data_IF_765234128593
#
_entry.id   IF_765234128593
#
_cell.length_a   1.000
_cell.length_b   1.000
_cell.length_c   1.000
_cell.angle_alpha   90.00
_cell.angle_beta   90.00
_cell.angle_gamma   90.00
#
_symmetry.space_group_name_H-M   'P 1'
#
loop_
_entity.id
_entity.type
_entity.pdbx_description
1 polymer ?
#
# COMPACT_ATOMS: atom_id res chain seq x y z
N UNK A 1 39.79 33.51 -23.60
CA UNK A 1 38.74 32.29 -23.90
C UNK A 1 37.25 32.61 -22.84
N UNK A 2 36.36 32.79 -23.32
CA UNK A 2 35.44 32.41 -22.07
C UNK A 2 35.72 30.95 -21.66
N UNK A 3 35.84 30.91 -19.89
CA UNK A 3 36.44 29.69 -19.02
C UNK A 3 34.65 28.65 -18.72
N UNK A 4 35.30 27.22 -20.38
CA UNK A 4 33.88 26.35 -20.00
C UNK A 4 34.19 25.31 -18.96
N UNK A 5 32.83 25.24 -18.58
CA UNK A 5 32.64 24.46 -17.30
C UNK A 5 31.95 23.38 -18.08
N UNK A 6 31.79 22.02 -16.92
CA UNK A 6 31.13 20.64 -17.45
C UNK A 6 29.71 21.09 -17.09
N UNK A 7 28.70 20.30 -18.10
CA UNK A 7 27.29 20.72 -18.15
C UNK A 7 26.50 20.14 -17.01
N UNK A 8 27.10 19.38 -16.22
CA UNK A 8 26.25 18.66 -14.56
C UNK A 8 26.57 20.29 -13.82
N UNK A 9 27.78 20.25 -13.73
CA UNK A 9 27.99 21.60 -12.94
C UNK A 9 27.35 23.30 -13.82
N UNK A 10 27.49 23.01 -15.00
CA UNK A 10 26.47 24.68 -15.42
C UNK A 10 25.19 23.94 -15.40
N UNK A 11 24.42 23.18 -15.34
CA UNK A 11 23.16 23.08 -14.86
C UNK A 11 22.91 23.28 -13.48
N UNK A 12 23.56 23.22 -12.59
CA UNK A 12 23.64 23.79 -11.36
C UNK A 12 23.71 25.23 -11.05
N UNK A 13 24.90 25.40 -11.63
CA UNK A 13 25.43 26.80 -11.17
C UNK A 13 24.72 27.94 -11.93
N UNK A 14 23.33 27.36 -12.96
CA UNK A 14 22.76 27.93 -13.68
C UNK A 14 21.38 28.07 -12.37
N UNK A 15 21.09 27.30 -11.72
CA UNK A 15 19.74 27.13 -11.05
C UNK A 15 18.89 26.12 -11.82
N UNK A 16 19.35 25.10 -12.82
CA UNK A 16 18.12 24.58 -13.19
C UNK A 16 17.84 23.46 -12.93
N UNK A 17 18.94 22.92 -12.17
CA UNK A 17 18.72 21.71 -10.84
C UNK A 17 19.48 21.95 -10.06
N UNK A 18 18.49 21.49 -8.66
CA UNK A 18 19.27 22.11 -7.59
C UNK A 18 20.32 20.99 -6.90
N UNK A 19 20.92 19.68 -7.48
CA UNK A 19 22.86 19.76 -7.43
C UNK A 19 23.05 19.00 -8.47
N UNK A 20 24.22 18.73 -8.95
CA UNK A 20 25.12 17.84 -9.77
C UNK A 20 24.81 17.03 -9.86
N UNK A 21 24.12 15.82 -9.12
CA UNK A 21 24.03 14.86 -9.21
C UNK A 21 22.90 14.41 -9.70
N UNK A 22 21.74 15.57 -10.06
CA UNK A 22 20.27 15.64 -10.70
C UNK A 22 20.97 16.00 -11.80
N UNK A 23 21.35 17.16 -12.25
CA UNK A 23 22.26 17.22 -13.37
C UNK A 23 22.63 15.92 -14.36
N UNK A 24 23.59 15.10 -13.68
CA UNK A 24 24.06 14.17 -14.05
C UNK A 24 22.89 13.25 -14.48
N UNK A 25 22.24 12.89 -13.43
CA UNK A 25 21.15 12.20 -13.69
C UNK A 25 20.61 12.38 -15.09
N UNK A 26 19.58 13.92 -15.16
CA UNK A 26 18.92 14.25 -16.07
C UNK A 26 19.40 14.47 -17.48
N UNK A 27 20.67 14.72 -17.55
CA UNK A 27 21.48 14.36 -18.79
C UNK A 27 21.64 12.85 -19.08
N UNK A 28 21.33 12.04 -18.53
CA UNK A 28 21.81 10.53 -18.42
C UNK A 28 20.31 10.31 -19.18
N UNK A 29 19.45 10.72 -18.90
CA UNK A 29 17.79 10.55 -19.47
C UNK A 29 17.77 11.36 -20.49
N UNK A 30 18.70 12.24 -21.11
CA UNK A 30 18.28 12.83 -22.51
C UNK A 30 17.25 14.08 -22.30
N UNK A 31 16.97 14.48 -20.89
CA UNK A 31 15.92 15.33 -20.57
C UNK A 31 16.60 16.49 -20.68
N UNK A 32 18.42 16.75 -21.02
CA UNK A 32 18.93 18.17 -20.85
C UNK A 32 18.95 17.88 -22.55
N UNK A 33 19.09 19.68 -23.28
CA UNK A 33 19.93 20.15 -24.62
C UNK A 33 20.38 21.26 -24.20
N UNK A 34 21.38 20.75 -24.96
CA UNK A 34 22.61 22.41 -25.45
C UNK A 34 22.44 22.65 -26.62
N UNK A 35 21.81 23.96 -27.07
CA UNK A 35 21.65 24.64 -28.41
C UNK A 35 20.90 24.23 -29.23
N UNK A 36 19.27 23.76 -28.06
CA UNK A 36 18.23 22.66 -28.73
C UNK A 36 18.49 21.02 -29.10
N UNK A 37 20.03 20.57 -29.16
CA UNK A 37 20.49 19.78 -29.22
C UNK A 37 20.24 18.26 -27.94
N UNK A 38 19.82 17.45 -27.91
CA UNK A 38 19.87 16.85 -26.87
C UNK A 38 21.54 16.02 -26.20
N UNK A 39 21.80 16.51 -25.17
CA UNK A 39 22.85 16.30 -24.62
C UNK A 39 22.60 14.63 -23.36
N UNK A 40 23.92 14.15 -24.04
CA UNK A 40 23.95 12.86 -23.69
C UNK A 40 25.51 12.40 -22.51
N UNK A 41 26.52 13.45 -22.36
CA UNK A 41 27.45 13.37 -21.51
C UNK A 41 27.32 14.52 -20.66
N UNK A 42 27.35 14.10 -19.30
CA UNK A 42 27.58 15.11 -18.45
C UNK A 42 28.72 16.08 -17.56
N UNK A 43 29.70 15.33 -18.70
CA UNK A 43 31.06 16.50 -18.47
C UNK A 43 31.49 17.06 -19.76
N UNK A 44 30.42 17.06 -20.50
CA UNK A 44 30.74 17.82 -22.09
C UNK A 44 30.86 19.27 -21.45
N UNK A 45 31.99 20.03 -22.03
CA UNK A 45 32.35 21.14 -22.24
C UNK A 45 31.44 22.34 -22.60
N UNK A 46 30.55 23.20 -21.47
CA UNK A 46 29.44 24.27 -22.12
C UNK A 46 30.10 25.82 -22.17
N UNK A 47 29.73 26.62 -22.81
CA UNK A 47 30.13 27.95 -22.36
C UNK A 47 29.32 28.72 -21.93
N UNK A 48 29.74 30.04 -21.81
CA UNK A 48 28.63 30.60 -21.05
C UNK A 48 27.41 31.16 -21.64
N UNK A 49 27.38 31.37 -23.30
CA UNK A 49 26.27 31.62 -24.26
C UNK A 49 25.90 30.84 -24.36
N UNK A 50 26.16 29.07 -24.41
CA UNK A 50 25.32 27.83 -24.61
C UNK A 50 23.91 28.19 -23.83
N UNK A 51 22.53 27.88 -24.85
CA UNK A 51 21.49 27.94 -24.46
C UNK A 51 21.52 26.46 -23.69
N UNK A 52 20.71 26.24 -22.31
CA UNK A 52 20.92 24.97 -21.73
C UNK A 52 18.95 24.84 -21.79
N UNK A 53 18.51 23.83 -22.05
CA UNK A 53 17.15 23.60 -21.81
C UNK A 53 16.77 22.35 -21.15
N UNK A 54 16.08 22.12 -20.21
CA UNK A 54 15.88 21.43 -20.02
C UNK A 54 14.26 20.38 -19.55
N UNK A 55 14.00 19.65 -20.38
CA UNK A 55 12.73 18.95 -20.58
C UNK A 55 12.62 17.61 -19.40
N UNK A 56 12.64 18.00 -18.13
CA UNK A 56 12.41 17.22 -16.71
C UNK A 56 11.15 16.89 -15.81
N UNK A 57 9.95 16.70 -15.90
CA UNK A 57 9.19 16.62 -15.15
C UNK A 57 9.26 17.06 -14.35
N UNK A 58 10.72 16.33 -13.57
CA UNK A 58 10.56 15.88 -12.14
C UNK A 58 12.00 17.24 -11.19
N UNK A 59 12.33 17.90 -12.51
CA UNK A 59 13.03 18.91 -12.31
C UNK A 59 12.85 19.93 -11.11
N UNK A 60 11.20 20.29 -10.80
CA UNK A 60 10.85 21.14 -10.21
C UNK A 60 10.88 20.35 -8.70
N UNK A 61 10.86 18.72 -8.54
CA UNK A 61 10.36 18.45 -7.41
C UNK A 61 11.95 18.30 -6.63
N UNK A 62 12.07 17.58 -5.04
CA UNK A 62 13.06 17.37 -4.52
C UNK A 62 13.64 16.17 -4.49
N UNK A 63 12.90 15.33 -4.84
CA UNK A 63 12.99 13.92 -5.05
C UNK A 63 12.71 13.26 -6.46
N UNK A 64 12.68 12.26 -7.59
CA UNK A 64 12.33 11.89 -8.77
C UNK A 64 11.07 10.65 -8.20
N UNK A 65 10.92 10.43 -6.72
CA UNK A 65 9.92 9.62 -6.31
C UNK A 65 8.37 10.17 -6.94
N UNK A 66 8.38 11.23 -6.41
CA UNK A 66 6.96 12.19 -6.46
C UNK A 66 6.46 11.48 -8.10
N UNK A 67 7.06 10.95 -9.05
CA UNK A 67 6.02 10.80 -10.07
C UNK A 67 5.75 9.34 -9.66
N UNK A 68 6.34 8.26 -8.98
CA UNK A 68 5.28 7.43 -8.13
C UNK A 68 4.02 7.73 -7.39
N UNK A 69 4.18 8.90 -6.19
CA UNK A 69 2.87 9.36 -6.02
C UNK A 69 1.78 9.71 -6.94
N UNK A 70 2.52 10.29 -7.80
CA UNK A 70 1.47 11.34 -8.75
C UNK A 70 0.74 10.42 -9.11
N UNK A 71 1.40 9.34 -9.98
CA UNK A 71 0.58 8.22 -10.61
C UNK A 71 0.17 7.58 -9.87
N UNK A 72 0.22 7.56 -8.61
CA UNK A 72 -0.44 6.74 -7.45
C UNK A 72 -2.05 7.45 -7.34
N UNK A 73 -2.05 8.91 -6.97
CA UNK A 73 -3.02 9.95 -6.67
C UNK A 73 -3.82 9.93 -8.39
N UNK A 74 -3.36 10.39 -9.20
CA UNK A 74 -4.30 10.14 -10.78
C UNK A 74 -4.49 8.78 -10.49
N UNK A 75 -4.41 7.99 -10.50
CA UNK A 75 -4.64 6.50 -10.76
C UNK A 75 -6.53 6.19 -9.47
N UNK A 76 -5.85 6.59 -8.42
CA UNK A 76 -7.03 6.68 -7.58
C UNK A 76 -8.40 8.01 -7.97
N UNK A 77 -7.88 8.82 -8.75
CA UNK A 77 -8.53 9.94 -8.73
C UNK A 77 -8.55 11.24 -7.70
N UNK A 78 -7.84 11.20 -7.84
CA UNK A 78 -7.57 12.14 -5.97
C UNK A 78 -6.57 13.66 -6.80
N UNK A 79 -6.96 14.20 -7.61
CA UNK A 79 -6.31 15.41 -7.83
C UNK A 79 -6.18 16.03 -7.26
N UNK A 80 -7.06 16.56 -6.49
CA UNK A 80 -7.58 17.33 -5.14
C UNK A 80 -7.37 16.69 -3.68
N UNK A 81 -6.78 17.29 -3.09
CA UNK A 81 -6.90 16.79 -1.27
C UNK A 81 -7.24 18.57 -0.76
N UNK A 82 -7.79 19.21 -1.12
CA UNK A 82 -8.27 20.65 -0.55
C UNK A 82 -8.63 20.31 0.97
N UNK A 83 -8.24 21.03 2.06
CA UNK A 83 -8.59 20.60 3.16
C UNK A 83 -8.12 19.22 3.42
N UNK A 84 -7.79 18.00 3.11
CA UNK A 84 -7.30 16.32 3.67
C UNK A 84 -5.89 17.01 4.74
N UNK A 85 -6.21 16.19 5.72
CA UNK A 85 -4.87 15.88 6.48
C UNK A 85 -4.05 15.00 6.08
N UNK A 86 -2.36 14.78 6.01
CA UNK A 86 -2.24 13.52 5.04
C UNK A 86 -1.02 13.01 6.30
N UNK A 87 -0.36 12.08 6.53
CA UNK A 87 0.51 11.42 7.02
C UNK A 87 1.62 10.46 5.64
N UNK A 88 2.95 11.30 5.62
CA UNK A 88 4.22 10.41 4.90
C UNK A 88 4.93 9.91 5.47
N UNK A 89 4.94 8.34 5.72
CA UNK A 89 5.64 7.60 6.16
C UNK A 89 6.98 7.42 5.28
N UNK A 90 8.24 7.64 5.90
CA UNK A 90 9.39 7.49 4.93
C UNK A 90 9.53 8.98 4.12
N UNK A 91 8.85 10.44 4.63
CA UNK A 91 9.13 11.52 3.97
C UNK A 91 10.44 11.89 3.19
N UNK A 92 11.34 11.45 3.82
CA UNK A 92 13.22 11.59 3.48
C UNK A 92 13.51 12.96 2.94
N UNK A 93 13.57 12.98 1.49
CA UNK A 93 13.75 14.54 1.46
C UNK A 93 12.43 15.43 1.19
N UNK A 94 11.31 14.83 1.14
CA UNK A 94 10.44 15.35 1.40
C UNK A 94 9.61 15.47 -0.11
N UNK A 95 9.82 14.79 -0.83
CA UNK A 95 8.90 14.78 -2.30
C UNK A 95 7.74 14.27 -1.99
N UNK A 96 7.31 13.28 -1.59
CA UNK A 96 5.05 13.26 -1.40
C UNK A 96 5.23 14.05 -0.92
N UNK A 97 5.57 14.26 0.64
CA UNK A 97 5.59 15.98 1.22
C UNK A 97 5.09 16.89 -0.25
N UNK A 98 5.58 17.49 -0.79
CA UNK A 98 6.05 18.31 -1.79
C UNK A 98 4.47 18.25 -2.67
N UNK A 99 4.56 16.73 -2.93
CA UNK A 99 3.38 16.61 -4.09
C UNK A 99 2.00 17.24 -2.93
N UNK A 100 1.71 16.20 -2.10
CA UNK A 100 0.43 16.48 -1.46
C UNK A 100 0.08 17.74 -1.11
N UNK A 101 1.14 18.72 -0.47
CA UNK A 101 0.95 20.10 -0.57
C UNK A 101 0.63 20.79 -1.57
N UNK A 102 0.96 21.01 -2.57
CA UNK A 102 1.06 21.23 -4.47
C UNK A 102 -0.68 20.54 -4.11
N UNK A 103 -1.32 19.52 -4.14
CA UNK A 103 -2.33 18.76 -4.00
C UNK A 103 -3.56 19.52 -3.19
N UNK A 104 -2.97 20.66 -2.59
CA UNK A 104 -4.10 21.03 -1.66
C UNK A 104 -3.88 20.50 -0.15
N UNK A 105 -3.59 20.03 0.32
CA UNK A 105 -3.38 19.06 1.71
C UNK A 105 -3.08 19.69 2.38
N UNK A 106 -4.07 20.33 3.41
CA UNK A 106 -4.19 21.50 4.75
C UNK A 106 -2.94 21.56 5.60
N UNK A 107 -2.94 20.24 5.95
CA UNK A 107 -1.59 19.52 6.64
C UNK A 107 -1.27 17.87 6.25
N UNK A 108 0.76 18.28 6.41
CA UNK A 108 1.13 17.10 6.36
C UNK A 108 1.92 16.78 7.50
N UNK A 109 1.82 15.49 7.92
CA UNK A 109 2.49 14.66 9.12
C UNK A 109 4.09 13.98 8.31
N UNK A 110 5.15 14.73 8.70
CA UNK A 110 6.23 14.06 7.38
C UNK A 110 7.35 13.15 8.73
N UNK A 111 6.66 11.35 8.15
CA UNK A 111 7.75 11.09 9.78
C UNK A 111 8.91 10.44 8.67
N UNK A 112 10.07 10.44 9.54
CA UNK A 112 11.48 9.80 8.90
C UNK A 112 11.78 9.06 10.25
N UNK A 113 12.75 8.08 9.88
CA UNK A 113 13.59 7.51 11.50
C UNK A 113 15.20 7.90 10.82
N UNK A 114 15.39 8.87 9.76
CA UNK A 114 16.00 9.75 9.05
C UNK A 114 16.63 11.13 9.89
N UNK A 115 17.87 11.84 10.07
CA UNK A 115 17.90 13.51 10.61
C UNK A 115 18.25 13.81 9.63
N UNK A 116 17.49 15.09 9.61
CA UNK A 116 17.83 16.36 8.63
C UNK A 116 18.03 16.15 7.35
N UNK A 117 16.98 15.64 6.67
CA UNK A 117 17.10 14.90 5.52
C UNK A 117 15.65 16.43 4.89
N UNK A 118 14.75 16.77 5.33
CA UNK A 118 13.58 17.09 5.18
C UNK A 118 14.04 18.43 4.26
N UNK A 119 13.84 18.93 2.96
CA UNK A 119 14.56 19.80 2.59
C UNK A 119 13.85 21.39 3.02
N UNK A 120 14.77 22.49 3.30
CA UNK A 120 14.53 23.47 4.02
C UNK A 120 13.04 24.24 3.40
N UNK A 121 12.70 24.14 2.52
CA UNK A 121 11.50 25.05 2.21
C UNK A 121 10.47 24.14 2.46
N UNK A 122 10.46 22.48 2.59
CA UNK A 122 9.22 21.88 3.30
C UNK A 122 9.51 21.59 4.84
N UNK A 123 10.09 22.23 5.32
CA UNK A 123 10.47 22.36 6.83
C UNK A 123 10.10 23.68 7.33
N UNK A 124 9.99 25.03 6.55
CA UNK A 124 9.73 26.27 6.69
C UNK A 124 8.37 26.20 6.25
N UNK A 125 7.43 25.44 5.81
CA UNK A 125 6.05 25.54 5.32
C UNK A 125 5.41 25.00 6.52
N UNK A 126 4.16 26.22 6.95
CA UNK A 126 3.61 25.98 8.06
C UNK A 126 2.70 24.69 7.68
N UNK A 127 2.33 23.96 7.07
CA UNK A 127 1.29 22.94 6.86
C UNK A 127 1.91 21.54 7.24
N UNK A 128 3.42 21.86 6.98
CA UNK A 128 4.48 20.52 7.60
C UNK A 128 4.44 20.51 8.75
N UNK A 129 4.34 19.41 9.58
CA UNK A 129 5.07 19.26 10.90
C UNK A 129 5.67 17.74 10.64
N UNK A 130 7.04 18.41 10.63
CA UNK A 130 8.15 17.12 10.68
C UNK A 130 8.72 16.13 11.89
N UNK A 131 8.11 15.35 11.46
CA UNK A 131 8.90 14.11 12.51
C UNK A 131 9.94 12.85 12.27
N UNK A 132 11.31 13.50 12.06
CA UNK A 132 12.42 13.24 11.83
C UNK A 132 12.81 12.62 13.39
N UNK A 133 13.59 11.48 12.90
CA UNK A 133 14.38 10.55 14.19
C UNK A 133 13.43 9.71 14.56
N UNK A 134 11.61 9.50 14.08
CA UNK A 134 10.99 9.23 14.87
C UNK A 134 10.65 7.46 13.69
N UNK A 135 10.09 6.46 14.77
CA UNK A 135 10.06 5.23 13.84
C UNK A 135 8.67 5.36 14.24
N UNK A 136 8.01 4.85 12.54
CA UNK A 136 6.39 5.59 12.39
C UNK A 136 5.54 4.22 13.30
N UNK A 137 6.55 2.95 13.74
CA UNK A 137 5.75 2.40 14.60
C UNK A 137 5.68 2.56 15.76
N UNK A 138 5.92 3.51 16.07
CA UNK A 138 5.98 4.53 17.63
C UNK A 138 4.95 5.73 17.29
N UNK A 139 4.16 6.02 16.13
CA UNK A 139 3.05 6.81 16.52
C UNK A 139 1.94 6.90 17.07
N UNK A 140 1.39 7.83 17.73
CA UNK A 140 0.26 7.59 18.47
C UNK A 140 -0.36 9.06 18.44
N UNK A 141 -1.78 8.84 18.57
CA UNK A 141 -2.39 10.08 19.02
C UNK A 141 -2.45 11.17 19.37
N UNK A 142 -1.12 10.83 20.64
CA UNK A 142 -0.44 12.11 20.94
C UNK A 142 0.38 13.03 20.04
N UNK A 143 1.20 11.88 19.16
CA UNK A 143 1.97 12.97 18.58
C UNK A 143 1.24 13.01 16.94
N UNK A 144 -0.10 12.25 16.67
CA UNK A 144 -0.75 13.46 15.41
C UNK A 144 -2.03 12.73 15.97
N UNK A 145 -2.54 13.98 16.66
CA UNK A 145 -3.93 14.11 16.94
C UNK A 145 -5.14 14.03 16.19
N UNK A 146 -4.61 14.66 14.68
CA UNK A 146 -5.64 15.19 13.84
C UNK A 146 -5.92 13.73 13.43
N UNK A 147 -7.26 13.48 12.87
CA UNK A 147 -7.58 12.05 11.67
C UNK A 147 -6.77 12.16 10.56
N UNK A 148 -6.60 10.98 10.12
CA UNK A 148 -5.85 11.17 8.45
C UNK A 148 -6.78 10.80 7.68
N UNK A 149 -6.55 11.47 6.74
CA UNK A 149 -7.35 11.40 5.70
C UNK A 149 -6.85 10.82 4.71
N UNK A 150 -5.43 10.46 4.10
CA UNK A 150 -4.22 10.30 3.25
C UNK A 150 -3.52 9.73 3.89
N UNK A 151 -3.40 8.70 3.56
CA UNK A 151 -1.56 7.83 4.03
C UNK A 151 -0.68 7.28 2.43
N UNK A 152 0.48 7.91 3.18
CA UNK A 152 1.56 7.56 2.14
C UNK A 152 2.25 6.56 2.33
N UNK A 153 3.11 5.81 1.60
CA UNK A 153 4.62 5.38 2.66
C UNK A 153 5.20 4.67 1.79
N UNK A 154 6.67 5.42 1.89
CA UNK A 154 7.52 5.26 0.60
C UNK A 154 8.81 4.86 1.32
N UNK A 155 8.65 3.22 2.62
CA UNK A 155 9.80 2.91 3.40
C UNK A 155 10.72 2.22 2.84
N UNK A 156 12.17 1.80 3.00
CA UNK A 156 13.53 1.15 2.38
C UNK A 156 13.63 0.16 3.58
N UNK A 157 14.76 -0.83 3.65
CA UNK A 157 15.62 -1.38 4.53
C UNK A 157 14.70 -2.44 5.25
N UNK A 158 12.52 -1.93 5.10
CA UNK A 158 12.14 -2.87 6.36
C UNK A 158 10.96 -3.20 5.63
N UNK A 159 10.40 -4.19 5.78
CA UNK A 159 8.53 -5.14 4.93
C UNK A 159 7.86 -3.75 5.82
N UNK A 160 6.65 -3.29 5.17
CA UNK A 160 5.90 -2.43 5.00
C UNK A 160 5.03 -3.02 6.22
N UNK A 161 5.10 -4.09 6.22
CA UNK A 161 3.99 -5.14 6.92
C UNK A 161 4.53 -4.83 8.68
N UNK A 162 5.83 -4.80 8.71
CA UNK A 162 6.23 -4.40 10.29
C UNK A 162 6.04 -2.73 11.35
N UNK A 163 5.51 -2.05 10.04
CA UNK A 163 5.13 -0.98 10.44
C UNK A 163 4.02 -0.57 9.99
N UNK A 164 3.31 -0.79 9.27
CA UNK A 164 1.84 0.03 8.92
C UNK A 164 0.55 -0.16 10.03
N UNK A 165 0.74 -0.88 10.91
CA UNK A 165 -0.06 -0.71 11.81
C UNK A 165 -0.15 0.19 12.83
N UNK A 166 0.64 0.83 12.84
CA UNK A 166 0.81 2.50 14.14
C UNK A 166 0.07 3.18 13.13
N UNK A 167 0.61 3.37 11.90
CA UNK A 167 0.57 4.87 11.02
C UNK A 167 -1.66 4.39 10.15
N UNK A 168 -1.75 3.06 10.11
CA UNK A 168 -3.17 2.54 9.71
C UNK A 168 -3.95 2.77 10.41
N UNK A 169 -3.83 2.80 11.91
CA UNK A 169 -4.58 3.18 13.22
C UNK A 169 -4.48 4.45 13.61
N UNK A 170 -4.10 5.55 13.03
CA UNK A 170 -4.26 7.00 12.71
C UNK A 170 -5.42 7.72 12.01
N UNK A 171 -5.94 6.72 10.86
CA UNK A 171 -6.38 7.23 10.02
C UNK A 171 -8.01 6.83 10.17
N UNK A 172 -8.92 8.45 9.57
CA UNK A 172 -10.12 7.98 10.02
C UNK A 172 -11.02 7.03 9.41
N UNK A 173 -12.42 6.27 9.53
CA UNK A 173 -13.35 6.03 8.98
C UNK A 173 -13.13 6.58 7.08
N UNK A 174 -12.93 5.41 6.28
CA UNK A 174 -13.25 6.03 4.73
C UNK A 174 -11.63 6.87 4.13
N UNK A 175 -10.87 6.85 5.25
CA UNK A 175 -9.42 7.71 4.61
C UNK A 175 -8.85 6.44 3.54
N UNK A 176 -8.43 6.69 2.93
CA UNK A 176 -6.97 6.55 1.68
C UNK A 176 -5.60 6.07 1.96
N UNK A 177 -5.35 4.79 1.81
CA UNK A 177 -3.83 4.76 2.10
C UNK A 177 -3.00 4.53 0.33
N UNK A 178 -1.90 4.94 -0.12
CA UNK A 178 -1.33 4.68 -0.75
C UNK A 178 0.18 4.19 -0.52
N UNK A 179 0.49 3.18 -0.43
CA UNK A 179 2.01 2.19 -0.23
C UNK A 179 2.54 1.61 -1.40
N UNK A 180 3.57 1.97 -1.04
CA UNK A 180 4.50 1.26 -1.90
C UNK A 180 5.63 0.44 -2.10
N UNK A 181 4.58 -0.82 -2.49
CA UNK A 181 5.37 -2.10 -2.55
C UNK A 181 7.09 -2.50 -3.30
N UNK A 182 8.03 -3.00 -2.37
CA UNK A 182 9.67 -2.78 -2.95
C UNK A 182 9.35 -4.17 -2.50
N UNK A 183 9.62 -5.15 -3.61
CA UNK A 183 9.79 -6.82 -3.09
C UNK A 183 11.13 -7.42 -2.59
N UNK A 184 12.26 -6.13 -2.59
CA UNK A 184 13.49 -6.42 -2.44
C UNK A 184 13.59 -6.56 -0.62
N UNK A 185 12.22 -5.84 -0.22
CA UNK A 185 12.29 -5.27 1.14
C UNK A 185 11.16 -6.64 2.08
N UNK A 186 10.48 -7.59 1.14
CA UNK A 186 9.61 -8.35 1.01
C UNK A 186 9.70 -10.03 1.34
N UNK A 187 10.37 -9.98 0.64
CA UNK A 187 10.54 -11.42 -0.09
C UNK A 187 11.97 -12.07 1.14
N UNK A 188 12.33 -11.43 1.72
CA UNK A 188 13.28 -12.49 2.75
C UNK A 188 15.23 -12.34 2.13
N UNK A 189 15.74 -12.08 2.90
CA UNK A 189 17.08 -12.30 2.15
C UNK A 189 17.53 -13.10 1.08
N UNK A 190 16.78 -14.30 1.11
CA UNK A 190 17.37 -15.80 0.27
C UNK A 190 16.84 -15.51 -1.04
N UNK A 191 15.79 -14.55 -1.35
CA UNK A 191 15.12 -14.08 -2.61
C UNK A 191 15.59 -13.03 -3.31
N UNK A 192 16.80 -12.67 -2.20
CA UNK A 192 17.29 -11.10 -2.99
C UNK A 192 18.48 -11.03 -4.07
N UNK A 193 18.79 -11.39 -4.67
CA UNK A 193 19.99 -11.57 -5.92
C UNK A 193 20.93 -10.21 -5.83
N UNK A 194 21.99 -10.61 -6.53
CA UNK A 194 22.69 -9.61 -6.78
C UNK A 194 22.28 -8.27 -7.20
N UNK A 195 22.49 -7.19 -6.56
CA UNK A 195 22.36 -5.52 -6.74
C UNK A 195 20.61 -5.55 -6.16
N UNK A 196 20.27 -6.28 -5.22
CA UNK A 196 18.94 -6.09 -4.53
C UNK A 196 17.99 -6.01 -5.50
N UNK A 197 17.71 -7.08 -6.71
CA UNK A 197 16.99 -7.26 -7.50
C UNK A 197 16.23 -8.84 -7.27
N UNK A 198 15.10 -8.45 -7.18
CA UNK A 198 14.26 -9.88 -6.75
C UNK A 198 13.47 -10.48 -8.60
N UNK A 199 14.13 -11.59 -8.85
CA UNK A 199 13.63 -12.12 -10.44
C UNK A 199 12.42 -13.04 -9.91
N UNK A 200 12.59 -13.97 -8.92
CA UNK A 200 11.72 -14.89 -8.57
C UNK A 200 10.05 -14.31 -8.92
N UNK A 201 9.31 -14.28 -9.58
CA UNK A 201 7.81 -13.48 -10.14
C UNK A 201 6.66 -14.53 -8.55
N UNK A 202 6.96 -15.75 -8.54
CA UNK A 202 6.02 -16.70 -7.39
C UNK A 202 6.82 -15.69 -6.24
N UNK A 203 7.74 -15.59 -5.23
CA UNK A 203 7.88 -14.85 -4.26
C UNK A 203 7.69 -13.69 -4.60
N UNK A 204 7.39 -12.42 -5.44
CA UNK A 204 6.78 -11.54 -5.54
C UNK A 204 5.36 -11.22 -5.22
N UNK A 205 4.91 -12.69 -5.60
CA UNK A 205 3.39 -12.81 -5.82
C UNK A 205 3.04 -13.22 -4.41
N UNK A 206 3.76 -14.04 -3.81
CA UNK A 206 3.74 -14.15 -2.45
C UNK A 206 3.73 -13.22 -1.45
N UNK A 207 4.69 -12.55 -1.44
CA UNK A 207 5.08 -11.26 -0.65
C UNK A 207 3.95 -9.97 -0.76
N UNK A 208 3.29 -9.94 -2.24
CA UNK A 208 2.53 -9.24 -2.42
C UNK A 208 0.75 -9.51 -1.39
N UNK A 209 0.61 -11.07 -1.63
CA UNK A 209 -0.41 -11.82 -1.16
C UNK A 209 -0.41 -11.13 -0.09
N UNK A 210 0.80 -11.67 0.94
CA UNK A 210 1.38 -11.63 2.82
C UNK A 210 0.82 -9.92 3.02
N UNK A 211 1.46 -8.99 2.49
CA UNK A 211 1.39 -7.83 2.66
C UNK A 211 -0.56 -7.27 2.69
N UNK A 212 -0.49 -7.73 1.34
CA UNK A 212 -2.15 -7.34 0.54
C UNK A 212 -2.94 -8.23 2.42
N UNK A 213 -3.00 -8.98 2.63
CA UNK A 213 -4.11 -10.01 3.73
C UNK A 213 -3.35 -9.54 4.81
N UNK A 214 -1.97 -9.25 5.38
CA UNK A 214 -1.93 -8.43 6.71
C UNK A 214 -2.76 -7.07 6.93
N UNK A 215 -2.99 -6.22 5.89
CA UNK A 215 -3.28 -4.77 5.70
C UNK A 215 -4.95 -4.90 5.84
N UNK A 216 -5.99 -5.67 5.02
CA UNK A 216 -6.74 -6.55 5.31
C UNK A 216 -7.48 -6.57 6.41
N UNK A 217 -6.64 -7.59 7.35
CA UNK A 217 -6.86 -7.90 8.45
C UNK A 217 -7.03 -6.76 9.74
N UNK A 218 -6.40 -5.82 9.12
CA UNK A 218 -6.04 -4.27 9.63
C UNK A 218 -7.59 -3.69 9.59
N UNK A 219 -8.46 -3.97 8.97
CA UNK A 219 -10.05 -4.28 8.24
C UNK A 219 -9.66 -2.87 7.32
N UNK A 220 -8.72 -3.18 6.33
CA UNK A 220 -9.05 -1.79 4.99
C UNK A 220 -9.20 -2.92 3.71
N UNK A 221 -10.06 -2.42 2.46
CA UNK A 221 -9.84 -3.11 1.80
C UNK A 221 -9.23 -2.53 0.68
N UNK A 222 -8.44 -3.51 -0.27
CA UNK A 222 -7.94 -2.66 -1.49
C UNK A 222 -8.38 -2.73 -2.85
N UNK A 223 -8.46 -1.04 -3.06
CA UNK A 223 -9.35 -0.65 -4.41
C UNK A 223 -8.24 -0.87 -5.90
N UNK A 224 -7.54 -0.72 -5.34
CA UNK A 224 -6.29 -0.64 -7.11
C UNK A 224 -5.07 -1.48 -6.63
N UNK A 225 -4.72 -1.90 -7.64
CA UNK A 225 -3.01 -2.20 -8.12
C UNK A 225 -2.24 -1.53 -9.34
N UNK A 226 -1.20 -1.16 -9.32
CA UNK A 226 -0.89 -0.64 -10.99
C UNK A 226 0.84 -0.72 -10.60
N UNK A 227 1.24 -0.77 -11.83
CA UNK A 227 2.63 -1.37 -12.01
C UNK A 227 3.67 0.56 -11.98
N UNK A 228 4.64 0.47 -11.27
CA UNK A 228 5.64 1.97 -11.09
C UNK A 228 5.77 2.54 -12.40
N UNK A 229 5.68 3.95 -12.84
CA UNK A 229 6.27 4.19 -14.25
C UNK A 229 7.70 4.73 -14.08
N UNK A 230 8.22 4.02 -13.02
CA UNK A 230 10.02 4.58 -13.21
C UNK A 230 10.50 2.92 -13.29
N UNK A 231 9.59 2.01 -13.94
CA UNK A 231 10.51 0.50 -13.98
C UNK A 231 11.82 0.54 -15.42
N UNK A 232 12.70 0.88 -15.08
CA UNK A 232 13.91 0.38 -15.61
C UNK A 232 13.94 -1.29 -15.38
N UNK A 233 14.36 -1.96 -16.54
CA UNK A 233 14.48 -3.33 -16.49
C UNK A 233 15.44 -3.71 -15.24
N UNK A 234 16.19 -2.81 -14.18
CA UNK A 234 16.72 -3.09 -13.27
C UNK A 234 15.98 -2.78 -12.11
N UNK A 235 15.03 -2.05 -12.15
CA UNK A 235 13.63 -1.17 -10.92
C UNK A 235 12.38 -1.64 -10.82
N UNK A 236 12.64 -3.31 -11.75
CA UNK A 236 10.78 -3.32 -11.56
C UNK A 236 9.97 -3.55 -10.36
N UNK A 237 10.61 -2.60 -9.39
CA UNK A 237 10.34 -2.92 -7.89
C UNK A 237 9.68 -1.30 -7.49
N UNK A 238 7.81 -1.45 -7.92
CA UNK A 238 7.42 -0.65 -6.93
C UNK A 238 5.55 -0.96 -7.59
N UNK A 239 5.11 -0.55 -6.39
CA UNK A 239 3.45 -0.29 -6.80
C UNK A 239 2.36 -1.44 -6.66
N UNK A 240 2.01 -1.42 -6.00
CA UNK A 240 0.69 -1.81 -5.78
C UNK A 240 -0.02 -0.52 -5.21
N UNK A 241 -0.22 0.24 -5.71
CA UNK A 241 -1.47 1.31 -4.79
C UNK A 241 -2.49 0.59 -4.32
N UNK A 242 -2.39 0.45 -2.83
CA UNK A 242 -3.58 -0.11 -2.17
C UNK A 242 -4.23 0.79 -1.79
N UNK A 243 -5.18 1.34 -2.32
CA UNK A 243 -6.61 2.62 -1.71
C UNK A 243 -7.18 1.62 -1.16
N UNK A 244 -7.42 1.89 0.43
CA UNK A 244 -7.91 1.35 1.44
C UNK A 244 -8.92 2.04 1.73
N UNK A 245 -10.20 1.18 1.51
CA UNK A 245 -11.57 2.41 2.54
C UNK A 245 -11.68 1.42 3.98
N UNK A 246 -11.98 1.61 5.00
CA UNK A 246 -12.24 1.11 6.12
C UNK A 246 -13.81 0.65 5.54
N UNK A 247 -14.21 -0.54 5.96
CA UNK A 247 -16.17 -0.85 6.24
C UNK A 247 -16.69 0.43 6.78
N UNK A 248 -17.59 0.97 5.53
CA UNK A 248 -18.53 1.56 6.61
C UNK A 248 -19.37 0.90 7.27
N UNK A 249 -19.58 1.52 8.51
CA UNK A 249 -20.04 0.60 9.56
C UNK A 249 -21.02 -0.27 9.64
N UNK A 250 -22.16 -0.50 8.60
CA UNK A 250 -22.82 -1.25 8.04
C UNK A 250 -22.18 -2.78 7.79
N UNK A 251 -20.97 -2.34 7.88
CA UNK A 251 -20.20 -4.27 7.26
C UNK A 251 -20.11 -4.85 8.64
N UNK A 252 -19.69 -3.76 9.85
CA UNK A 252 -18.92 -4.30 11.02
C UNK A 252 -20.70 -5.23 11.51
N UNK A 253 -21.35 -4.85 11.17
CA UNK A 253 -22.86 -5.47 11.91
C UNK A 253 -23.14 -6.94 11.00
N UNK A 254 -22.68 -7.42 10.05
CA UNK A 254 -22.98 -8.35 9.86
C UNK A 254 -21.69 -9.29 9.76
N UNK A 255 -20.19 -8.60 9.93
CA UNK A 255 -19.24 -9.68 10.53
C UNK A 255 -19.31 -9.53 12.34
N UNK A 256 -20.10 -9.00 12.56
CA UNK A 256 -20.16 -9.53 14.23
C UNK A 256 -21.68 -10.22 14.32
N UNK A 257 -22.78 -9.99 13.70
CA UNK A 257 -23.63 -10.51 14.04
C UNK A 257 -23.56 -12.19 13.32
N UNK A 258 -23.14 -12.17 12.02
CA UNK A 258 -23.17 -13.61 11.42
C UNK A 258 -22.39 -14.78 12.59
N UNK A 259 -21.17 -14.45 12.56
CA UNK A 259 -20.45 -15.90 13.45
C UNK A 259 -21.29 -15.89 14.81
N UNK A 260 -21.71 -14.84 15.46
CA UNK A 260 -22.59 -15.04 16.92
C UNK A 260 -23.70 -15.36 16.69
N UNK A 261 -24.46 -15.21 15.54
CA UNK A 261 -25.52 -16.12 15.73
C UNK A 261 -25.80 -17.37 15.15
N UNK A 262 -24.30 -17.90 14.20
CA UNK A 262 -23.43 -18.59 14.15
C UNK A 262 -23.13 -19.96 15.55
N UNK A 263 -22.67 -19.21 16.14
CA UNK A 263 -22.46 -19.73 17.87
C UNK A 263 -23.52 -19.67 18.70
N UNK A 264 -24.51 -18.73 19.12
CA UNK A 264 -25.63 -18.56 19.47
C UNK A 264 -26.24 -19.65 19.43
N UNK A 265 -26.51 -20.16 17.85
CA UNK A 265 -27.26 -21.22 17.06
C UNK A 265 -26.71 -23.02 17.77
N UNK A 266 -25.71 -22.53 17.51
CA UNK A 266 -24.54 -24.27 17.91
C UNK A 266 -24.62 -24.74 18.97
N UNK A 267 -24.30 -23.19 19.98
CA UNK A 267 -24.93 -23.41 21.45
C UNK A 267 -26.25 -23.96 21.39
N UNK A 268 -27.40 -23.37 21.20
CA UNK A 268 -28.48 -24.57 21.07
C UNK A 268 -28.77 -25.39 20.45
N UNK A 269 -27.83 -25.92 19.64
CA UNK A 269 -27.48 -27.41 19.15
C UNK A 269 -27.08 -28.21 20.16
N UNK A 270 -26.49 -27.83 20.76
CA UNK A 270 -25.90 -28.77 21.85
C UNK A 270 -26.69 -28.68 23.38
N UNK A 271 -27.51 -28.00 23.28
CA UNK A 271 -28.03 -27.77 24.88
C UNK A 271 -29.41 -28.28 24.59
N UNK A 272 -30.52 -28.46 23.30
CA UNK A 272 -31.28 -28.80 22.91
C UNK A 272 -31.49 -30.22 22.84
N UNK A 273 -32.27 -30.72 24.36
CA UNK A 273 -32.79 -32.51 24.27
C UNK A 273 -33.61 -33.52 22.85
N UNK A 274 -33.56 -32.77 22.47
CA UNK A 274 -34.91 -33.45 21.12
C UNK A 274 -34.74 -33.08 19.84
N UNK A 275 -35.03 -33.66 18.47
CA UNK A 275 -34.95 -34.07 17.48
C UNK A 275 -35.85 -32.95 16.36
N UNK A 276 -35.75 -31.52 16.76
CA UNK A 276 -37.30 -31.39 15.33
C UNK A 276 -36.63 -31.57 14.25
N UNK A 277 -37.52 -32.27 13.57
CA UNK A 277 -37.08 -32.85 11.97
C UNK A 277 -37.52 -31.44 11.16
N UNK A 278 -37.68 -30.43 11.30
CA UNK A 278 -37.70 -29.59 10.23
C UNK A 278 -36.61 -28.67 10.63
N UNK A 279 -36.11 -29.04 11.33
CA UNK A 279 -34.98 -27.80 11.26
C UNK A 279 -33.89 -28.08 10.23
N UNK A 280 -33.47 -29.45 10.07
CA UNK A 280 -32.33 -30.08 9.21
C UNK A 280 -32.38 -29.56 8.14
N UNK A 281 -33.14 -29.05 7.02
CA UNK A 281 -33.33 -28.71 5.54
C UNK A 281 -33.25 -27.69 5.40
N UNK A 282 -33.60 -26.52 6.88
CA UNK A 282 -33.92 -25.15 6.68
C UNK A 282 -32.36 -24.86 7.07
N UNK A 283 -31.86 -25.69 7.87
CA UNK A 283 -30.41 -25.03 8.31
C UNK A 283 -29.12 -25.40 7.14
N UNK A 284 -29.95 -26.97 6.56
CA UNK A 284 -28.69 -26.72 5.19
C UNK A 284 -29.03 -25.35 4.35
N UNK A 285 -30.29 -25.40 3.88
CA UNK A 285 -30.45 -24.24 3.35
C UNK A 285 -29.96 -22.63 3.58
N UNK A 286 -29.75 -22.56 5.01
CA UNK A 286 -29.26 -21.01 4.78
C UNK A 286 -27.77 -21.73 4.99
N UNK A 287 -27.10 -22.34 4.91
CA UNK A 287 -25.75 -22.70 5.34
C UNK A 287 -25.16 -22.67 4.03
N UNK A 288 -26.37 -23.35 2.92
CA UNK A 288 -25.62 -23.23 1.71
C UNK A 288 -25.91 -21.48 1.23
N UNK A 289 -26.52 -20.79 1.31
CA UNK A 289 -27.10 -19.37 1.10
C UNK A 289 -25.69 -18.65 1.81
N UNK A 290 -25.70 -18.86 2.64
CA UNK A 290 -24.64 -18.35 3.47
C UNK A 290 -22.88 -18.68 2.78
N UNK A 291 -22.80 -19.60 2.49
CA UNK A 291 -21.21 -20.28 1.75
C UNK A 291 -21.30 -19.66 0.31
N UNK A 292 -22.79 -19.79 -0.37
CA UNK A 292 -22.84 -19.30 -1.96
C UNK A 292 -22.77 -17.98 -2.07
N UNK A 293 -23.45 -17.03 -1.04
CA UNK A 293 -23.56 -15.86 -0.89
C UNK A 293 -21.94 -14.86 -0.39
N UNK A 294 -21.01 -15.91 0.47
CA UNK A 294 -19.85 -14.98 1.09
C UNK A 294 -18.72 -15.87 0.94
N UNK A 295 -18.04 -16.12 0.39
CA UNK A 295 -16.95 -16.78 -0.11
C UNK A 295 -15.64 -17.23 1.21
N UNK A 296 -15.81 -15.76 2.01
CA UNK A 296 -15.16 -15.87 3.42
C UNK A 296 -15.38 -16.70 4.27
N UNK A 297 -16.59 -16.53 4.27
CA UNK A 297 -17.60 -17.59 5.65
C UNK A 297 -16.86 -19.31 5.43
N UNK A 298 -16.83 -19.54 4.17
CA UNK A 298 -16.61 -21.29 3.38
C UNK A 298 -15.41 -21.14 3.79
N UNK A 299 -14.52 -20.09 3.90
CA UNK A 299 -13.02 -20.40 5.00
C UNK A 299 -13.01 -20.42 6.13
N UNK A 300 -13.23 -20.07 6.83
CA UNK A 300 -13.77 -19.43 8.35
C UNK A 300 -14.72 -20.74 8.53
N UNK A 301 -15.28 -21.28 8.00
CA UNK A 301 -16.32 -22.66 8.29
C UNK A 301 -15.63 -23.78 8.34
N UNK A 302 -14.22 -24.14 7.23
CA UNK A 302 -13.40 -24.86 7.02
C UNK A 302 -12.50 -25.09 8.28
N UNK A 303 -12.05 -23.80 8.76
CA UNK A 303 -11.00 -23.80 9.53
C UNK A 303 -11.83 -24.23 11.52
N UNK A 304 -13.23 -24.04 11.54
CA UNK A 304 -14.02 -24.57 12.65
C UNK A 304 -14.15 -26.01 12.42
N UNK A 305 -14.74 -26.74 11.22
CA UNK A 305 -14.26 -28.13 11.28
C UNK A 305 -13.36 -28.59 11.52
N UNK A 306 -12.04 -28.07 11.22
CA UNK A 306 -10.83 -28.98 11.46
C UNK A 306 -10.51 -28.57 13.15
N UNK A 307 -10.73 -27.47 13.52
CA UNK A 307 -10.85 -27.19 15.08
C UNK A 307 -11.65 -28.15 16.06
N UNK A 308 -13.03 -28.39 15.62
CA UNK A 308 -13.82 -29.22 16.18
C UNK A 308 -14.43 -30.21 15.84
N UNK A 309 -13.97 -31.63 15.90
CA UNK A 309 -14.43 -32.26 15.50
C UNK A 309 -15.84 -32.69 15.33
N UNK A 310 -16.88 -32.26 16.59
CA UNK A 310 -18.24 -32.61 16.59
C UNK A 310 -18.69 -31.89 15.58
N UNK A 311 -18.48 -30.79 15.55
CA UNK A 311 -19.37 -29.23 14.33
C UNK A 311 -18.72 -30.71 12.89
N UNK A 312 -17.52 -31.12 12.78
CA UNK A 312 -17.40 -31.44 11.75
C UNK A 312 -18.54 -32.84 10.66
N UNK A 313 -18.45 -33.69 11.96
CA UNK A 313 -19.57 -34.64 12.12
C UNK A 313 -20.67 -34.30 12.01
N UNK A 314 -21.45 -33.21 12.67
CA UNK A 314 -22.52 -32.67 12.64
C UNK A 314 -22.61 -32.08 11.39
N UNK A 315 -21.74 -31.58 10.44
CA UNK A 315 -22.15 -31.40 8.99
C UNK A 315 -21.78 -32.37 7.76
N UNK A 316 -21.18 -33.19 8.42
CA UNK A 316 -21.02 -34.49 7.64
C UNK A 316 -22.69 -35.03 7.81
N UNK A 317 -23.71 -35.16 8.96
CA UNK A 317 -24.70 -36.12 8.98
C UNK A 317 -25.80 -34.91 8.19
N UNK A 318 -25.42 -33.56 8.04
CA UNK A 318 -26.34 -32.70 7.19
C UNK A 318 -26.35 -33.11 5.66
N UNK A 319 -24.64 -33.22 5.58
CA UNK A 319 -24.47 -33.37 4.01
C UNK A 319 -25.01 -34.76 3.26
N UNK A 320 -25.13 -35.83 4.13
CA UNK A 320 -25.80 -36.88 3.57
C UNK A 320 -26.93 -37.17 3.91
N UNK A 321 -27.50 -36.66 4.26
CA UNK A 321 -29.22 -36.41 4.08
C UNK A 321 -29.60 -35.20 2.97
N UNK A 322 -29.20 -33.98 2.61
CA UNK A 322 -29.17 -33.31 1.83
C UNK A 322 -29.28 -33.30 0.40
N UNK A 323 -30.18 -32.90 -0.14
CA UNK A 323 -30.25 -33.78 -1.81
C UNK A 323 -29.00 -32.87 -2.80
N UNK A 324 -29.12 -33.78 -3.81
CA UNK A 324 -27.77 -33.35 -4.29
C UNK A 324 -26.99 -32.52 -4.78
N UNK A 325 -27.66 -31.45 -4.68
CA UNK A 325 -27.23 -29.73 -5.23
C UNK A 325 -26.60 -29.20 -4.05
N UNK A 326 -27.18 -29.38 -2.49
CA UNK A 326 -27.06 -28.67 -0.91
C UNK A 326 -25.57 -29.37 -0.91
N UNK A 327 -25.94 -30.81 -1.23
CA UNK A 327 -24.81 -31.79 -0.60
C UNK A 327 -23.43 -31.33 -1.53
N UNK A 328 -23.37 -31.00 -2.82
CA UNK A 328 -22.09 -30.54 -3.20
C UNK A 328 -22.01 -29.17 -2.93
N UNK A 329 -22.63 -28.34 -2.56
CA UNK A 329 -22.11 -26.75 -1.61
C UNK A 329 -21.53 -27.01 -0.91
N UNK A 330 -21.98 -28.07 0.65
CA UNK A 330 -21.96 -28.09 1.73
C UNK A 330 -20.15 -28.76 1.84
N UNK A 331 -20.38 -29.71 0.41
CA UNK A 331 -18.75 -30.47 0.32
C UNK A 331 -17.70 -29.65 0.35
N UNK A 332 -17.69 -28.22 -0.27
CA UNK A 332 -16.56 -27.22 -0.51
C UNK A 332 -16.29 -26.72 0.94
N UNK A 333 -16.92 -27.02 1.83
CA UNK A 333 -16.08 -26.50 3.49
C UNK A 333 -15.99 -27.66 4.04
N UNK A 334 -15.80 -28.93 3.32
CA UNK A 334 -15.31 -29.97 3.78
C UNK A 334 -13.49 -30.01 4.18
N UNK A 335 -12.86 -30.54 5.16
CA UNK A 335 -11.66 -30.32 5.56
C UNK A 335 -11.08 -32.04 4.43
N UNK A 336 -10.01 -31.80 3.77
CA UNK A 336 -9.09 -32.94 3.20
C UNK A 336 -8.95 -33.95 4.41
N UNK A 337 -9.49 -35.06 3.77
CA UNK A 337 -9.00 -36.81 4.91
C UNK A 337 -7.44 -36.02 4.63
N UNK A 338 -6.97 -36.22 6.29
CA UNK A 338 -5.82 -36.81 6.59
C UNK A 338 -5.19 -38.04 6.29
#
# INVERSE_FOLDING_TARGET
MSERIRLDQALEQRGLLGSRARARDAVKRGTVKVNGIPASKPHQPVGPDDVLTLDDPAAQYVSRAVLKLIAGLDAAGLSDLAGSVCLDVGASTGGFTQVLLERGASKVYAVDVGHDQLHPNLRAEPRVLSFEGTNARELTRENVPDSIDLLVCDISFVSVTKVLAAPLSLCREGALAIILFKPQFEVGRDNVGRGGIVSDPNAIAEALAAMTGFVEELGWRRLHALPSPMATAKLSQSLSMIGWSEPSGSIMLSYLLTPMLVVMFLVGLILAPTPIPIGLPVMALALVLLISTNPQAANQLLLWRRRWPRLDAAFRAIEDRAGPRLGATLRRTRPPRQ
#
